data_IF_958911721122
#
_entry.id   IF_958911721122
#
_cell.length_a   1.000
_cell.length_b   1.000
_cell.length_c   1.000
_cell.angle_alpha   90.00
_cell.angle_beta   90.00
_cell.angle_gamma   90.00
#
_symmetry.space_group_name_H-M   'P 1'
#
loop_
_entity.id
_entity.type
_entity.pdbx_description
1 polymer ?
#
# COMPACT_ATOMS: atom_id res chain seq x y z
N UNK A 1 9.57 -0.36 -20.25
CA UNK A 1 9.44 0.02 -18.62
C UNK A 1 8.22 -0.97 -18.34
N UNK A 2 8.32 -2.34 -17.33
CA UNK A 2 7.35 -3.04 -17.09
C UNK A 2 6.70 -2.73 -15.44
N UNK A 3 5.25 -2.89 -16.10
CA UNK A 3 4.56 -2.22 -14.39
C UNK A 3 5.03 -3.34 -13.14
N UNK A 4 5.45 -2.90 -12.19
CA UNK A 4 5.77 -3.81 -11.05
C UNK A 4 3.99 -4.10 -10.42
N UNK A 5 4.00 -5.18 -10.99
CA UNK A 5 2.27 -5.74 -10.27
C UNK A 5 2.43 -6.28 -8.71
N UNK A 6 2.08 -5.78 -7.97
CA UNK A 6 1.28 -6.26 -6.59
C UNK A 6 0.29 -7.04 -6.27
N UNK A 7 0.46 -8.00 -5.70
CA UNK A 7 -0.97 -8.36 -5.43
C UNK A 7 -1.86 -7.87 -4.45
N UNK A 8 -2.92 -7.81 -4.45
CA UNK A 8 -3.82 -7.91 -3.70
C UNK A 8 -3.19 -7.35 -2.02
N UNK A 9 -3.33 -8.83 -1.16
CA UNK A 9 -2.54 -8.97 -0.35
C UNK A 9 -1.10 -8.08 0.16
N UNK A 10 -0.39 -7.73 -0.74
CA UNK A 10 0.48 -7.01 -0.42
C UNK A 10 0.45 -5.50 -0.35
N UNK A 11 -0.70 -4.72 -1.35
CA UNK A 11 -1.42 -3.48 -1.04
C UNK A 11 -1.68 -3.49 -0.09
N UNK A 12 -2.75 -4.42 0.52
CA UNK A 12 -3.16 -4.63 2.02
C UNK A 12 -2.49 -4.19 3.25
N UNK A 13 -1.32 -5.06 3.35
CA UNK A 13 -0.51 -5.63 4.65
C UNK A 13 0.20 -4.46 4.63
N UNK A 14 0.32 -3.32 3.49
CA UNK A 14 1.64 -2.46 3.36
C UNK A 14 0.70 -1.26 3.54
N UNK A 15 -0.28 -1.01 3.71
CA UNK A 15 -1.40 -0.36 3.83
C UNK A 15 -1.60 -0.13 5.77
N UNK A 16 -2.29 -1.52 5.82
CA UNK A 16 -2.07 -1.79 7.43
C UNK A 16 -0.71 -1.50 8.28
N UNK A 17 0.48 -1.53 7.83
CA UNK A 17 1.57 -1.15 8.29
C UNK A 17 1.35 0.08 8.87
N UNK A 18 1.03 1.09 7.78
CA UNK A 18 1.36 2.18 7.87
C UNK A 18 0.25 2.92 9.17
N UNK A 19 -1.42 2.34 8.79
CA UNK A 19 -2.45 3.08 9.34
C UNK A 19 -3.02 2.18 10.45
N UNK A 20 -2.35 0.65 10.75
CA UNK A 20 -2.74 0.52 11.96
C UNK A 20 -1.41 0.21 13.16
N UNK A 21 -0.32 0.29 12.48
CA UNK A 21 1.11 0.07 13.49
C UNK A 21 1.63 1.58 13.14
N UNK A 22 1.08 2.82 13.07
CA UNK A 22 1.51 3.83 12.78
C UNK A 22 2.50 4.87 11.96
N UNK A 23 3.63 3.55 11.81
CA UNK A 23 4.62 3.42 10.28
C UNK A 23 4.42 4.88 9.41
N UNK A 24 5.66 5.77 9.45
CA UNK A 24 5.43 6.64 8.48
C UNK A 24 5.55 6.06 6.96
N UNK A 25 4.60 6.34 6.14
CA UNK A 25 4.78 6.18 4.72
C UNK A 25 6.93 5.51 4.17
N UNK A 26 7.34 6.88 4.34
CA UNK A 26 8.52 6.89 4.26
C UNK A 26 9.58 5.58 4.55
N UNK A 27 9.45 5.21 5.80
CA UNK A 27 9.89 4.50 6.49
C UNK A 27 9.25 2.78 6.08
N UNK A 28 8.06 2.66 5.56
CA UNK A 28 7.40 1.39 5.27
C UNK A 28 7.67 1.15 3.76
N UNK A 29 8.01 2.00 2.80
CA UNK A 29 8.42 2.05 1.56
C UNK A 29 9.92 1.36 1.42
N UNK A 30 10.74 2.09 2.11
CA UNK A 30 11.91 1.34 2.60
C UNK A 30 12.12 -0.14 2.71
N UNK A 31 11.09 -0.05 3.80
CA UNK A 31 11.01 -1.67 4.32
C UNK A 31 10.31 -2.65 3.34
N UNK A 32 9.64 -1.87 2.43
CA UNK A 32 8.77 -2.85 1.17
C UNK A 32 9.57 -2.65 0.10
N UNK A 33 10.13 -2.12 -0.03
CA UNK A 33 10.78 -1.79 -1.44
C UNK A 33 9.67 -0.93 -2.52
N UNK A 34 8.93 -0.44 -1.93
CA UNK A 34 8.21 0.15 -3.05
C UNK A 34 8.19 2.21 -2.80
N UNK A 35 8.13 2.43 -4.31
CA UNK A 35 7.52 3.62 -4.11
C UNK A 35 7.01 4.55 -2.95
N UNK A 36 6.97 5.60 -2.30
CA UNK A 36 6.42 6.19 -1.83
C UNK A 36 5.13 6.53 -2.06
N UNK A 37 5.59 7.19 -2.97
CA UNK A 37 4.07 7.79 -3.67
C UNK A 37 3.42 6.79 -3.71
N UNK A 38 3.32 5.36 -4.47
CA UNK A 38 2.48 4.38 -4.56
C UNK A 38 1.83 3.98 -2.97
N UNK A 39 2.65 3.88 -2.65
CA UNK A 39 2.49 3.53 -0.51
C UNK A 39 1.34 4.74 -0.37
N UNK A 40 1.70 5.94 -0.28
CA UNK A 40 0.50 7.03 0.18
C UNK A 40 -0.73 6.77 -0.66
N UNK A 41 -0.60 6.14 -1.91
CA UNK A 41 -1.71 6.32 -2.61
C UNK A 41 -2.95 4.89 -1.94
N UNK A 42 -2.29 3.72 -1.67
CA UNK A 42 -2.64 2.61 -1.16
C UNK A 42 -2.89 2.84 0.12
N UNK A 43 -2.69 3.80 0.88
CA UNK A 43 -3.09 3.89 2.46
C UNK A 43 -3.89 5.00 2.30
N UNK A 44 -4.41 5.86 1.25
CA UNK A 44 -5.53 6.92 1.18
C UNK A 44 -6.60 6.13 0.76
N UNK A 45 -6.11 4.79 -0.52
CA UNK A 45 -7.70 4.14 -1.01
C UNK A 45 -7.86 3.03 0.64
N UNK A 46 -7.40 2.92 1.01
CA UNK A 46 -7.40 1.66 2.23
C UNK A 46 -7.96 2.32 3.33
N UNK A 47 -7.77 3.84 3.50
CA UNK A 47 -8.46 4.79 4.91
C UNK A 47 -10.02 4.88 4.18
N UNK A 48 -10.23 4.99 2.51
CA UNK A 48 -11.53 5.30 2.40
C UNK A 48 -12.34 4.28 1.85
N UNK A 49 -11.81 2.88 1.36
CA UNK A 49 -12.59 1.62 1.05
C UNK A 49 -12.37 0.61 2.15
N UNK A 50 -11.50 0.68 3.13
CA UNK A 50 -11.47 -0.27 3.91
C UNK A 50 -10.82 -1.82 3.47
N UNK A 51 -10.80 -2.78 3.95
CA UNK A 51 -10.74 -3.93 3.40
C UNK A 51 -10.49 -4.51 1.90
N UNK A 52 -11.93 -3.59 1.68
CA UNK A 52 -12.25 -3.77 -0.32
C UNK A 52 -11.50 -3.17 -0.87
N UNK A 53 -10.52 -1.69 -0.43
CA UNK A 53 -9.89 -0.78 -1.02
C UNK A 53 -8.43 -1.51 -2.45
N UNK A 54 -8.22 -2.77 -3.01
CA UNK A 54 -8.07 -3.05 -4.06
C UNK A 54 -9.09 -4.58 -4.58
N UNK A 55 -9.99 -4.12 -4.81
CA UNK A 55 -10.49 -4.91 -5.98
C UNK A 55 -10.13 -5.89 -7.02
N UNK A 56 -9.31 -5.17 -7.58
CA UNK A 56 -8.48 -5.74 -9.29
C UNK A 56 -7.42 -4.79 -9.12
N UNK A 57 -6.71 -5.73 -9.88
CA UNK A 57 -5.08 -5.47 -10.34
C UNK A 57 -5.63 -4.78 -11.99
N UNK A 58 -5.38 -2.92 -11.32
CA UNK A 58 -4.83 -2.30 -12.43
C UNK A 58 -3.90 -2.73 -13.20
#
# INVERSE_FOLDING_TARGET
MTRRVYSREYKREAAQLVTARGVSVAQAAKDLDVHATVLRRWVREFGSNGPNAFPGNG
#
